data_IF_764203508260
#
_entry.id   IF_764203508260
#
_cell.length_a   1.000
_cell.length_b   1.000
_cell.length_c   1.000
_cell.angle_alpha   90.00
_cell.angle_beta   90.00
_cell.angle_gamma   90.00
#
_symmetry.space_group_name_H-M   'P 1'
#
loop_
_entity.id
_entity.type
_entity.pdbx_description
1 polymer ?
#
# COMPACT_ATOMS: atom_id res chain seq x y z
N UNK A 1 9.01 -25.09 24.07
CA UNK A 1 10.63 -25.08 23.65
C UNK A 1 10.70 -26.05 22.83
N UNK A 2 10.48 -26.81 21.94
CA UNK A 2 10.69 -27.53 21.12
C UNK A 2 9.24 -28.05 19.72
N UNK A 3 8.76 -27.07 19.94
CA UNK A 3 7.34 -27.04 19.01
C UNK A 3 7.17 -25.62 18.48
N UNK A 4 8.16 -25.24 18.62
CA UNK A 4 8.17 -23.70 17.40
C UNK A 4 9.36 -24.03 15.73
N UNK A 5 10.12 -24.99 15.79
CA UNK A 5 10.83 -25.36 15.15
C UNK A 5 10.42 -25.30 13.94
N UNK A 6 9.28 -26.40 13.72
CA UNK A 6 8.90 -26.58 12.53
C UNK A 6 7.96 -25.00 11.67
N UNK A 7 7.43 -24.14 12.58
CA UNK A 7 6.90 -23.22 11.86
C UNK A 7 7.45 -21.73 11.70
N UNK A 8 8.64 -21.54 12.44
CA UNK A 8 9.73 -21.06 11.96
C UNK A 8 10.31 -21.20 10.52
N UNK A 9 10.66 -22.52 10.45
CA UNK A 9 11.34 -22.86 9.14
C UNK A 9 10.16 -22.18 7.54
N UNK A 10 9.25 -22.03 8.06
CA UNK A 10 8.18 -22.17 6.62
C UNK A 10 8.10 -20.43 6.94
N UNK A 11 8.30 -19.24 7.88
CA UNK A 11 8.32 -17.70 7.73
C UNK A 11 9.72 -17.28 8.18
N UNK A 12 10.61 -18.32 7.96
CA UNK A 12 12.54 -17.41 7.08
C UNK A 12 12.34 -17.24 6.04
N UNK A 13 11.14 -16.10 5.30
CA UNK A 13 11.40 -15.72 4.19
C UNK A 13 13.01 -14.41 4.29
N UNK A 14 14.00 -15.41 3.44
CA UNK A 14 14.88 -14.47 3.20
C UNK A 14 14.54 -13.08 3.32
N UNK A 15 15.45 -12.36 4.23
CA UNK A 15 15.35 -10.68 4.18
C UNK A 15 16.53 -10.53 3.35
N UNK A 16 16.39 -10.88 2.15
CA UNK A 16 16.88 -10.17 0.90
C UNK A 16 16.79 -8.63 0.85
N UNK A 17 17.79 -8.07 1.33
CA UNK A 17 18.00 -6.21 0.76
C UNK A 17 16.21 -5.67 -0.09
N UNK A 18 15.33 -5.21 0.88
CA UNK A 18 14.37 -4.95 -0.17
C UNK A 18 14.52 -3.96 -0.86
N UNK A 19 14.15 -3.80 -1.95
CA UNK A 19 15.03 -3.13 -3.40
C UNK A 19 13.48 -2.18 -3.48
N UNK A 20 13.70 -1.01 -3.03
CA UNK A 20 12.06 0.11 -3.15
C UNK A 20 11.21 -0.74 -4.33
N UNK A 21 11.90 -1.29 -5.39
CA UNK A 21 11.06 -2.10 -6.49
C UNK A 21 10.04 -3.06 -6.56
N UNK A 22 10.74 -3.69 -5.31
CA UNK A 22 9.89 -4.53 -4.58
C UNK A 22 8.58 -4.38 -3.76
N UNK A 23 9.32 -3.40 -3.08
CA UNK A 23 8.19 -3.03 -1.97
C UNK A 23 7.09 -2.14 -2.92
N UNK A 24 7.40 -1.34 -4.25
CA UNK A 24 7.08 -0.64 -5.03
C UNK A 24 5.82 -2.08 -5.85
N UNK A 25 5.77 -2.58 -6.37
CA UNK A 25 5.33 -3.83 -7.03
C UNK A 25 4.33 -4.49 -5.99
N UNK A 26 4.77 -4.80 -4.46
CA UNK A 26 3.60 -4.92 -3.23
C UNK A 26 2.26 -4.30 -3.12
N UNK A 27 3.07 -3.32 -3.23
CA UNK A 27 1.73 -2.03 -3.20
C UNK A 27 1.20 -2.71 -4.10
N UNK A 28 1.26 -2.03 -5.48
CA UNK A 28 0.77 -2.54 -7.00
C UNK A 28 -0.32 -3.74 -6.77
N UNK A 29 0.16 -4.90 -6.28
CA UNK A 29 -0.07 -6.12 -6.36
C UNK A 29 -1.22 -5.89 -4.87
N UNK A 30 -1.11 -5.58 -3.98
CA UNK A 30 -1.70 -5.65 -2.93
C UNK A 30 -3.57 -4.77 -3.20
N UNK A 31 -2.96 -3.71 -3.84
CA UNK A 31 -4.17 -2.60 -4.73
C UNK A 31 -5.16 -3.35 -5.39
N UNK A 32 -4.53 -4.22 -6.57
CA UNK A 32 -5.63 -4.60 -7.75
C UNK A 32 -6.33 -6.32 -6.73
N UNK A 33 -5.60 -6.57 -5.55
CA UNK A 33 -6.19 -7.40 -5.15
C UNK A 33 -7.56 -7.15 -4.29
N UNK A 34 -7.72 -5.30 -3.83
CA UNK A 34 -8.58 -5.22 -2.53
C UNK A 34 -9.33 -4.95 -3.86
N UNK A 35 -8.98 -4.43 -4.74
CA UNK A 35 -10.71 -4.10 -5.74
C UNK A 35 -11.47 -4.76 -6.64
N UNK A 36 -10.36 -6.21 -6.66
CA UNK A 36 -10.82 -6.98 -7.30
C UNK A 36 -12.04 -7.76 -5.99
N UNK A 37 -11.50 -7.82 -4.75
CA UNK A 37 -12.58 -8.19 -4.20
C UNK A 37 -13.91 -7.55 -3.84
N UNK A 38 -13.42 -5.95 -3.65
CA UNK A 38 -14.68 -5.27 -3.93
C UNK A 38 -15.82 -5.59 -4.99
N UNK A 39 -14.97 -5.62 -5.88
CA UNK A 39 -16.03 -6.07 -7.42
C UNK A 39 -16.76 -7.44 -7.21
N UNK A 40 -16.21 -8.43 -6.57
CA UNK A 40 -16.71 -9.97 -6.73
C UNK A 40 -17.62 -9.72 -4.84
N UNK A 41 -17.37 -8.71 -4.33
CA UNK A 41 -18.55 -8.67 -3.21
C UNK A 41 -19.70 -8.13 -3.07
N UNK A 42 -19.28 -7.09 -4.23
CA UNK A 42 -20.12 -6.39 -4.78
C UNK A 42 -21.12 -6.54 -5.50
N UNK A 43 -20.64 -7.19 -6.28
CA UNK A 43 -21.29 -8.85 -7.38
C UNK A 43 -22.32 -9.58 -6.67
N UNK A 44 -21.77 -10.02 -6.14
CA UNK A 44 -22.13 -11.48 -4.98
C UNK A 44 -23.32 -10.92 -4.17
N UNK A 45 -23.19 -9.63 -3.66
CA UNK A 45 -24.76 -8.91 -3.07
C UNK A 45 -25.95 -8.53 -3.59
N UNK A 46 -25.48 -7.87 -5.05
CA UNK A 46 -26.31 -7.41 -5.70
C UNK A 46 -26.58 -7.92 -6.80
N UNK A 47 -25.82 -9.45 -7.28
CA UNK A 47 -26.36 -10.29 -8.56
C UNK A 47 -26.21 -9.46 -9.72
N UNK A 48 -25.70 -8.19 -9.35
CA UNK A 48 -26.16 -7.25 -10.81
C UNK A 48 -24.17 -7.36 -11.43
N UNK A 49 -23.54 -7.32 -12.52
CA UNK A 49 -22.23 -7.01 -13.30
C UNK A 49 -22.18 -5.49 -13.42
N UNK A 50 -22.98 -5.01 -13.63
CA UNK A 50 -22.69 -3.32 -14.36
C UNK A 50 -23.07 -2.81 -12.83
N UNK A 51 -23.38 -3.49 -11.53
CA UNK A 51 -23.52 -2.12 -10.79
C UNK A 51 -22.15 -2.85 -9.56
N UNK A 52 -21.60 -3.52 -9.79
CA UNK A 52 -20.27 -4.39 -9.50
C UNK A 52 -19.21 -3.87 -9.79
N UNK A 53 -19.30 -3.29 -11.33
CA UNK A 53 -17.88 -2.44 -12.39
C UNK A 53 -18.65 -1.07 -11.76
N UNK A 54 -19.65 -0.68 -11.52
CA UNK A 54 -19.97 0.77 -10.97
C UNK A 54 -19.23 0.92 -9.75
N UNK A 55 -19.34 0.16 -8.99
CA UNK A 55 -18.60 0.23 -7.63
C UNK A 55 -17.28 0.23 -7.52
N UNK A 56 -16.91 -0.70 -8.00
CA UNK A 56 -15.38 -0.84 -8.71
C UNK A 56 -14.82 -0.01 -8.99
N UNK A 57 -15.34 0.65 -10.25
CA UNK A 57 -14.68 1.91 -11.05
C UNK A 57 -14.93 3.43 -9.82
N UNK A 58 -16.16 3.42 -9.14
CA UNK A 58 -15.67 4.56 -7.82
C UNK A 58 -14.66 4.42 -7.21
N UNK A 59 -14.24 2.95 -6.84
CA UNK A 59 -13.33 2.67 -5.35
C UNK A 59 -11.97 3.06 -6.09
N UNK A 60 -11.45 2.81 -7.72
CA UNK A 60 -10.39 3.22 -7.86
C UNK A 60 -10.27 4.46 -8.44
N UNK A 61 -11.23 5.35 -8.76
CA UNK A 61 -11.28 6.82 -8.79
C UNK A 61 -11.05 7.40 -7.10
N UNK A 62 -11.78 7.40 -6.38
CA UNK A 62 -11.60 7.41 -4.77
C UNK A 62 -10.45 7.35 -4.13
N UNK A 63 -9.48 5.78 -4.57
CA UNK A 63 -8.17 5.58 -4.08
C UNK A 63 -6.79 6.47 -4.75
N UNK A 64 -7.37 6.91 -5.96
CA UNK A 64 -6.08 7.87 -6.39
C UNK A 64 -6.42 8.93 -6.23
N UNK A 65 -7.64 9.82 -5.47
CA UNK A 65 -7.56 10.95 -5.44
C UNK A 65 -7.55 10.88 -3.52
N UNK A 66 -7.18 10.03 -3.12
CA UNK A 66 -7.40 10.05 -1.24
C UNK A 66 -5.32 9.66 -1.55
N UNK A 67 -4.81 8.95 -2.34
CA UNK A 67 -3.69 8.56 -2.20
C UNK A 67 -2.80 9.70 -2.68
N UNK A 68 -3.30 10.56 -3.67
CA UNK A 68 -2.62 12.25 -3.96
C UNK A 68 -2.71 13.17 -2.56
N UNK A 69 -3.65 13.00 -2.35
CA UNK A 69 -4.18 13.78 -0.91
C UNK A 69 -3.06 13.33 0.44
N UNK A 70 -2.89 12.51 0.30
CA UNK A 70 -2.12 11.28 1.73
C UNK A 70 -0.83 11.23 1.13
N UNK A 71 0.06 12.01 -0.28
CA UNK A 71 1.21 11.71 -0.95
C UNK A 71 1.45 13.28 -0.36
N UNK A 72 0.75 14.75 -0.50
CA UNK A 72 0.86 16.06 -0.40
C UNK A 72 0.90 15.91 1.11
N UNK A 73 0.17 15.53 1.95
CA UNK A 73 0.16 15.62 3.33
C UNK A 73 1.30 15.08 3.81
N UNK A 74 1.91 13.93 3.42
CA UNK A 74 3.35 13.54 3.91
C UNK A 74 3.85 14.26 3.79
N UNK A 75 4.39 14.54 2.68
CA UNK A 75 5.08 15.65 1.91
C UNK A 75 5.37 17.14 2.82
N UNK A 76 4.44 17.65 3.36
CA UNK A 76 4.13 18.61 3.99
C UNK A 76 4.38 18.27 5.25
N UNK A 77 4.20 17.17 5.91
CA UNK A 77 4.16 16.49 7.63
C UNK A 77 5.96 16.28 7.76
N UNK A 78 6.59 16.12 6.28
CA UNK A 78 7.80 15.47 6.58
C UNK A 78 8.93 16.52 5.83
N UNK A 79 8.58 17.58 5.70
CA UNK A 79 9.18 18.96 5.86
C UNK A 79 9.35 19.05 6.96
N UNK A 80 10.56 18.92 7.62
CA UNK A 80 10.94 19.20 8.68
C UNK A 80 12.73 20.14 8.46
N UNK A 81 12.31 21.45 8.65
CA UNK A 81 13.41 22.02 8.34
C UNK A 81 14.29 21.59 8.40
N UNK A 82 15.23 21.09 6.99
CA UNK A 82 16.61 21.42 7.18
C UNK A 82 17.24 22.95 7.21
N UNK A 83 17.07 23.00 8.29
CA UNK A 83 17.74 24.19 9.47
C UNK A 83 19.35 23.71 9.33
N UNK A 84 19.94 23.71 8.12
CA UNK A 84 21.42 23.67 7.88
C UNK A 84 21.53 24.91 9.09
N UNK A 85 22.76 24.04 10.53
CA UNK A 85 23.67 25.69 11.45
C UNK A 85 24.67 26.20 10.14
N UNK A 86 24.62 27.01 9.64
CA UNK A 86 25.38 28.00 9.28
C UNK A 86 26.75 27.79 9.49
N UNK A 87 27.46 27.35 9.12
CA UNK A 87 28.93 26.94 9.34
C UNK A 87 29.72 28.52 9.31
N UNK A 88 29.08 29.31 10.58
CA UNK A 88 30.21 30.18 10.97
C UNK A 88 31.10 29.53 11.88
N UNK A 89 32.35 29.63 11.38
CA UNK A 89 33.68 29.35 11.89
C UNK A 89 34.46 28.80 11.05
N UNK A 90 35.32 29.82 9.98
CA UNK A 90 36.61 29.14 9.39
C UNK A 90 36.74 30.94 9.14
#
# INVERSE_FOLDING_TARGET
>A
MILDQPIKKWFVTKQGKDSNFKSFMKSISWRIVGTLDTMVISFFVTGQLVMAISIGSIEVVTKIILYYFHERAWESATKIEKDEPKKEFA
#
